data_IF_731499458009
#
_entry.id   IF_731499458009
#
_cell.length_a   1.000
_cell.length_b   1.000
_cell.length_c   1.000
_cell.angle_alpha   90.00
_cell.angle_beta   90.00
_cell.angle_gamma   90.00
#
_symmetry.space_group_name_H-M   'P 1'
#
loop_
_entity.id
_entity.type
_entity.pdbx_description
1 polymer ?
#
# COMPACT_ATOMS: atom_id res chain seq x y z
N UNK A 1 37.11 -19.06 30.86
CA UNK A 1 36.49 -19.80 29.23
C UNK A 1 35.03 -18.92 29.92
N UNK A 2 35.06 -18.55 31.01
CA UNK A 2 33.76 -17.76 30.90
C UNK A 2 33.27 -16.39 31.13
N UNK A 3 34.84 -15.58 30.42
CA UNK A 3 34.82 -14.06 29.75
C UNK A 3 34.41 -14.15 28.08
N UNK A 4 35.18 -15.62 28.05
CA UNK A 4 35.07 -15.50 26.13
C UNK A 4 33.50 -15.66 25.93
N UNK A 5 33.34 -17.18 26.88
CA UNK A 5 31.76 -17.43 26.38
C UNK A 5 31.04 -16.27 26.36
N UNK A 6 30.98 -15.52 27.62
CA UNK A 6 30.03 -14.28 27.52
C UNK A 6 30.61 -13.00 26.52
N UNK A 7 31.89 -12.88 26.54
CA UNK A 7 31.89 -12.29 24.72
C UNK A 7 31.54 -12.49 23.92
N UNK A 8 31.73 -14.28 23.24
CA UNK A 8 30.79 -14.52 22.10
C UNK A 8 29.16 -14.68 22.21
N UNK A 9 28.38 -14.83 23.10
CA UNK A 9 27.28 -15.00 23.53
C UNK A 9 26.51 -13.17 23.28
N UNK A 10 27.68 -12.14 23.77
CA UNK A 10 27.12 -10.75 23.22
C UNK A 10 27.18 -10.28 21.68
N UNK A 11 28.62 -11.12 21.03
CA UNK A 11 28.32 -10.74 19.76
C UNK A 11 27.56 -11.39 18.92
N UNK A 12 27.28 -12.74 19.06
CA UNK A 12 26.28 -13.34 18.68
C UNK A 12 24.38 -12.42 18.50
N UNK A 13 24.66 -11.58 19.91
CA UNK A 13 23.20 -11.49 20.00
C UNK A 13 23.11 -10.34 19.69
N UNK A 14 24.31 -9.06 19.58
CA UNK A 14 24.31 -8.07 18.68
C UNK A 14 24.51 -8.20 16.87
N UNK A 15 25.09 -8.79 16.76
CA UNK A 15 24.56 -9.18 15.48
C UNK A 15 23.30 -10.21 14.99
N UNK A 16 22.55 -10.49 15.74
CA UNK A 16 21.36 -11.01 15.24
C UNK A 16 20.17 -10.04 15.59
N UNK A 17 20.68 -8.81 16.15
CA UNK A 17 19.70 -7.86 16.45
C UNK A 17 19.82 -6.92 15.27
N UNK A 18 21.43 -6.80 14.85
CA UNK A 18 21.61 -5.88 13.67
C UNK A 18 21.09 -6.47 12.37
N UNK A 19 21.08 -7.63 12.08
CA UNK A 19 20.32 -8.94 10.82
C UNK A 19 18.88 -8.49 11.00
N UNK A 20 18.15 -8.16 12.23
CA UNK A 20 16.60 -8.33 12.63
C UNK A 20 16.46 -6.88 12.19
N UNK A 21 17.35 -5.75 12.38
CA UNK A 21 17.26 -4.50 11.67
C UNK A 21 17.10 -4.12 9.91
N UNK A 22 18.41 -5.25 9.83
CA UNK A 22 18.54 -4.89 8.30
C UNK A 22 17.16 -5.77 7.30
N UNK A 23 16.51 -7.11 7.93
CA UNK A 23 15.64 -7.27 7.42
C UNK A 23 13.86 -6.53 7.96
N UNK A 24 14.24 -5.68 8.68
CA UNK A 24 13.09 -4.70 8.61
C UNK A 24 14.04 -3.06 8.07
N UNK A 25 14.23 -3.25 7.18
CA UNK A 25 14.55 -2.76 5.59
C UNK A 25 12.48 -2.36 5.25
N UNK A 26 11.64 -2.47 5.78
CA UNK A 26 10.13 -1.68 5.63
C UNK A 26 10.60 -1.22 3.86
N UNK A 27 10.16 -1.99 3.12
CA UNK A 27 10.49 -1.22 2.00
C UNK A 27 9.51 -0.30 1.49
N UNK A 28 9.90 1.30 2.11
CA UNK A 28 9.34 2.31 1.60
C UNK A 28 9.14 2.21 0.11
N UNK A 29 8.36 1.63 -0.79
CA UNK A 29 8.31 1.62 -2.22
C UNK A 29 7.67 3.00 -2.13
N UNK A 30 8.19 4.32 -2.77
CA UNK A 30 8.22 5.58 -2.84
C UNK A 30 6.77 5.22 -3.42
N UNK A 31 5.53 5.65 -3.37
CA UNK A 31 4.21 5.67 -3.94
C UNK A 31 4.36 6.61 -5.83
N UNK A 32 5.10 6.02 -6.66
CA UNK A 32 4.95 6.34 -7.86
C UNK A 32 4.17 5.92 -8.62
N UNK A 33 3.87 6.42 -9.95
CA UNK A 33 2.80 6.05 -10.96
C UNK A 33 2.57 4.53 -11.07
N UNK A 34 3.90 4.17 -11.35
CA UNK A 34 3.75 1.89 -11.40
C UNK A 34 3.15 1.35 -9.99
N UNK A 35 3.23 1.89 -8.88
CA UNK A 35 2.50 1.62 -7.76
C UNK A 35 1.14 1.81 -7.57
N UNK A 36 0.78 3.09 -8.57
CA UNK A 36 -0.50 3.43 -8.26
C UNK A 36 -1.31 2.17 -9.28
N UNK A 37 -0.49 2.19 -10.53
CA UNK A 37 -1.76 1.07 -11.15
C UNK A 37 -1.57 -0.15 -11.15
N UNK A 38 -0.23 -0.54 -10.19
CA UNK A 38 -0.60 -1.76 -9.39
C UNK A 38 -1.42 -2.12 -8.59
N UNK A 39 -1.40 -0.94 -7.73
CA UNK A 39 -2.56 -0.92 -6.82
C UNK A 39 -3.89 -0.99 -7.46
N UNK A 40 -4.24 -0.54 -8.35
CA UNK A 40 -5.59 -0.13 -8.88
C UNK A 40 -5.44 -1.45 -9.98
N UNK A 41 -4.88 -2.03 -10.68
CA UNK A 41 -5.16 -3.46 -11.22
C UNK A 41 -5.36 -4.57 -10.12
N UNK A 42 -4.95 -4.43 -8.91
CA UNK A 42 -4.97 -5.69 -7.97
C UNK A 42 -6.32 -5.40 -7.43
N UNK A 43 -6.80 -3.98 -7.11
CA UNK A 43 -7.94 -3.60 -7.17
C UNK A 43 -9.42 -4.47 -8.14
N UNK A 44 -8.74 -4.12 -8.78
CA UNK A 44 -9.94 -4.50 -10.41
C UNK A 44 -10.12 -5.93 -10.13
N UNK A 45 -8.89 -6.73 -9.95
CA UNK A 45 -8.32 -7.74 -9.90
C UNK A 45 -9.14 -8.97 -8.84
N UNK A 46 -9.67 -7.89 -7.86
CA UNK A 46 -10.17 -8.80 -6.44
C UNK A 46 -8.99 -9.16 -5.90
N UNK A 47 -7.67 -8.65 -6.17
CA UNK A 47 -6.58 -9.31 -5.12
C UNK A 47 -6.34 -8.77 -4.22
N UNK A 48 -6.72 -7.07 -4.20
CA UNK A 48 -6.26 -6.60 -2.88
C UNK A 48 -7.34 -6.58 -1.80
N UNK A 49 -6.72 -6.44 -0.80
CA UNK A 49 -7.38 -6.54 0.71
C UNK A 49 -7.69 -5.31 1.23
N UNK A 50 -8.84 -5.15 2.09
CA UNK A 50 -9.17 -3.86 2.42
C UNK A 50 -8.23 -3.10 3.55
N UNK A 51 -7.37 -4.24 4.46
CA UNK A 51 -6.47 -3.25 4.31
C UNK A 51 -5.27 -2.32 3.78
N UNK A 52 -4.75 -3.34 2.69
CA UNK A 52 -4.02 -3.13 1.56
C UNK A 52 -4.62 -1.59 0.82
N UNK A 53 -5.81 -1.62 0.63
CA UNK A 53 -6.25 -0.45 0.53
C UNK A 53 -6.66 0.57 0.74
N UNK A 54 -7.01 0.82 2.21
CA UNK A 54 -7.05 1.68 3.10
C UNK A 54 -5.57 2.29 3.65
N UNK A 55 -4.77 1.59 3.39
CA UNK A 55 -3.07 1.76 3.46
C UNK A 55 -2.81 2.53 2.59
N UNK A 56 -3.16 2.53 1.18
CA UNK A 56 -2.82 3.33 0.17
C UNK A 56 -3.48 4.24 -0.31
N UNK A 57 -5.12 4.45 0.23
CA UNK A 57 -5.62 5.59 -0.05
C UNK A 57 -4.81 6.50 1.36
N UNK A 58 -4.16 6.10 2.35
CA UNK A 58 -3.95 6.85 3.52
C UNK A 58 -2.35 7.61 2.82
N UNK A 59 -1.93 7.13 2.00
CA UNK A 59 -0.59 7.49 1.99
C UNK A 59 -0.55 8.93 0.98
N UNK A 60 0.11 10.11 1.47
CA UNK A 60 0.05 11.06 0.52
C UNK A 60 1.45 10.62 -0.29
N UNK A 61 0.94 11.30 -1.61
CA UNK A 61 1.66 11.34 -2.88
C UNK A 61 2.17 12.71 -3.39
N UNK A 62 3.05 13.49 -2.07
CA UNK A 62 3.82 14.45 -2.26
C UNK A 62 4.37 15.39 -3.11
N UNK A 63 4.71 14.67 -4.10
CA UNK A 63 5.95 14.32 -5.41
C UNK A 63 4.89 14.59 -6.52
N UNK A 64 3.95 14.30 -6.56
CA UNK A 64 3.25 14.34 -7.85
C UNK A 64 2.00 14.73 -7.85
N UNK A 65 1.58 15.97 -7.77
CA UNK A 65 0.00 16.58 -7.64
C UNK A 65 -1.04 16.14 -8.16
N UNK A 66 -0.58 15.55 -9.68
CA UNK A 66 -2.04 14.72 -10.30
C UNK A 66 -1.76 13.51 -10.34
N UNK A 67 -1.16 12.51 -9.45
CA UNK A 67 -1.54 11.47 -8.76
C UNK A 67 -2.04 11.59 -7.72
N UNK A 68 -1.68 12.87 -6.84
CA UNK A 68 -2.63 12.94 -5.52
C UNK A 68 -3.83 13.28 -5.80
N UNK A 69 -4.34 14.27 -6.91
CA UNK A 69 -5.75 14.29 -7.36
C UNK A 69 -6.80 13.10 -7.46
N UNK A 70 -6.00 12.21 -8.14
CA UNK A 70 -6.48 11.02 -8.54
C UNK A 70 -7.03 9.93 -7.55
N UNK A 71 -5.42 10.29 -6.33
CA UNK A 71 -5.83 9.48 -5.18
C UNK A 71 -7.09 10.06 -4.04
N UNK A 72 -7.09 11.71 -4.55
CA UNK A 72 -8.45 12.17 -3.37
C UNK A 72 -9.55 11.76 -3.79
N UNK A 73 -9.50 11.41 -5.70
CA UNK A 73 -11.23 10.92 -6.11
C UNK A 73 -11.15 9.55 -5.63
N UNK A 74 -10.01 9.09 -5.93
CA UNK A 74 -10.39 7.78 -5.09
C UNK A 74 -10.89 7.53 -3.86
N UNK A 75 -10.48 8.87 -2.79
CA UNK A 75 -11.25 8.88 -1.57
C UNK A 75 -12.88 8.86 -1.51
N UNK A 76 -12.72 9.93 -2.32
CA UNK A 76 -14.03 10.40 -2.09
C UNK A 76 -15.26 8.92 -3.01
N UNK A 77 -14.71 8.01 -4.20
CA UNK A 77 -15.40 7.15 -4.49
C UNK A 77 -15.79 5.86 -3.77
N UNK A 78 -14.32 5.72 -2.34
CA UNK A 78 -14.16 5.00 -1.11
C UNK A 78 -15.35 5.76 -0.08
N UNK A 79 -15.69 7.00 0.07
CA UNK A 79 -16.84 7.85 0.92
C UNK A 79 -18.33 7.57 0.41
N UNK A 80 -18.20 7.69 -0.74
CA UNK A 80 -19.67 7.48 -1.46
C UNK A 80 -20.22 5.88 -1.80
N UNK A 81 -19.21 4.72 -1.88
CA UNK A 81 -19.51 3.54 -2.91
C UNK A 81 -18.78 2.54 -1.56
N UNK A 82 -18.04 3.18 -0.83
CA UNK A 82 -17.31 1.96 0.08
C UNK A 82 -18.18 1.50 0.65
N UNK A 83 -18.20 -0.44 0.68
CA UNK A 83 -18.70 -0.92 1.98
C UNK A 83 -18.46 -0.57 3.61
N UNK A 84 -18.96 0.30 4.26
CA UNK A 84 -18.39 0.29 5.67
C UNK A 84 -18.37 -0.97 6.10
N UNK A 85 -17.43 -1.56 6.33
CA UNK A 85 -17.09 -2.64 7.16
C UNK A 85 -17.16 -2.31 8.50
N UNK A 86 -18.39 -1.89 8.73
CA UNK A 86 -18.29 -1.65 10.59
C UNK A 86 -16.89 -2.78 11.21
N UNK A 87 -16.65 -1.95 12.03
CA UNK A 87 -15.16 -2.77 12.64
C UNK A 87 -15.63 -4.07 13.37
N UNK A 88 -14.67 -5.44 13.38
CA UNK A 88 -14.90 -6.30 14.15
C UNK A 88 -15.05 -7.80 13.37
N UNK A 89 -15.33 -7.82 12.28
CA UNK A 89 -15.46 -9.24 11.42
C UNK A 89 -15.07 -9.26 10.11
N UNK A 90 -13.63 -10.12 10.48
CA UNK A 90 -12.92 -10.49 8.51
C UNK A 90 -14.01 -10.80 8.24
N UNK A 91 -14.83 -10.57 7.24
CA UNK A 91 -15.87 -11.22 6.12
C UNK A 91 -15.25 -10.48 4.72
N UNK A 92 -15.12 -10.68 3.72
CA UNK A 92 -14.57 -10.24 2.38
C UNK A 92 -15.81 -10.15 1.96
N UNK A 93 -16.27 -8.32 2.70
CA UNK A 93 -17.07 -7.58 2.38
C UNK A 93 -16.29 -7.37 0.69
N UNK A 94 -17.24 -7.25 -0.44
CA UNK A 94 -16.79 -6.73 -1.64
C UNK A 94 -16.32 -5.58 -1.26
N UNK A 95 -15.43 -4.97 -1.47
CA UNK A 95 -14.65 -3.70 -0.56
C UNK A 95 -15.82 -2.87 -1.16
N UNK A 96 -16.41 -2.45 -2.27
CA UNK A 96 -17.39 -1.49 -2.89
C UNK A 96 -18.33 -2.29 -3.13
N UNK A 97 -19.36 -0.96 -3.73
CA UNK A 97 -20.89 -1.79 -4.78
C UNK A 97 -20.15 -1.09 -6.16
N UNK A 98 -20.52 -2.03 -7.07
CA UNK A 98 -20.40 -2.12 -8.67
C UNK A 98 -19.92 -0.88 -9.38
N UNK A 99 -21.21 0.06 -9.18
CA UNK A 99 -20.88 1.48 -9.66
C UNK A 99 -19.70 2.02 -8.74
N UNK A 100 -19.07 1.69 -7.58
CA UNK A 100 -17.65 2.08 -7.02
C UNK A 100 -16.38 1.56 -7.98
N UNK A 101 -17.15 0.22 -8.21
CA UNK A 101 -15.78 -0.75 -8.83
C UNK A 101 -15.69 0.39 -10.48
N UNK A 102 -16.68 0.20 -11.16
CA UNK A 102 -16.46 0.98 -12.45
C UNK A 102 -15.81 2.63 -12.42
N UNK A 103 -16.40 3.43 -11.47
CA UNK A 103 -15.32 5.12 -10.86
C UNK A 103 -13.89 4.79 -10.85
N UNK A 104 -13.61 3.57 -10.05
CA UNK A 104 -12.33 3.42 -9.83
C UNK A 104 -11.89 2.95 -11.11
N UNK A 105 -12.20 2.03 -12.18
CA UNK A 105 -11.83 1.66 -13.24
C UNK A 105 -11.59 3.15 -13.99
N UNK A 106 -12.89 3.64 -14.32
CA UNK A 106 -12.47 4.99 -15.16
C UNK A 106 -11.04 5.71 -14.45
N UNK A 107 -10.56 6.08 -13.15
CA UNK A 107 -9.48 6.28 -12.66
C UNK A 107 -8.36 5.57 -13.42
N UNK A 108 -8.35 4.30 -13.17
CA UNK A 108 -7.18 3.24 -13.86
C UNK A 108 -7.19 3.71 -15.42
N UNK A 109 -8.16 4.48 -15.97
CA UNK A 109 -7.55 4.92 -17.83
C UNK A 109 -7.44 5.87 -17.99
N UNK A 110 -7.51 6.94 -16.73
CA UNK A 110 -7.42 8.54 -16.68
C UNK A 110 -5.29 8.40 -16.56
N UNK A 111 -5.33 7.04 -15.65
CA UNK A 111 -3.55 7.15 -14.97
C UNK A 111 -2.71 6.51 -16.18
N UNK A 112 -3.61 5.22 -17.01
CA UNK A 112 -3.36 4.57 -18.16
C UNK A 112 -2.57 5.49 -19.43
N UNK A 113 -3.72 6.75 -20.06
CA UNK A 113 -3.58 7.70 -20.84
C UNK A 113 -2.40 8.65 -20.38
N UNK A 114 -1.48 8.65 -19.42
CA UNK A 114 -0.84 9.69 -18.97
C UNK A 114 0.72 9.20 -19.80
N UNK A 115 1.10 9.93 -20.54
CA UNK A 115 2.56 9.65 -21.38
C UNK A 115 3.51 9.10 -19.82
N UNK A 116 4.01 8.15 -20.25
CA UNK A 116 5.07 7.65 -18.89
C UNK A 116 6.26 8.61 -19.21
N UNK A 117 6.32 9.54 -17.84
CA UNK A 117 7.56 10.39 -17.27
C UNK A 117 8.54 9.76 -17.26
N UNK A 118 9.69 8.89 -17.82
CA UNK A 118 11.19 8.83 -17.71
C UNK A 118 11.90 9.34 -17.25
N UNK A 119 12.23 9.70 -15.58
CA UNK A 119 12.90 10.34 -14.99
C UNK A 119 14.03 9.48 -14.56
#
# INVERSE_FOLDING_TARGET
>A
MEILLAFCATLILLLALGLSLILSRKSFKRVDEQYFIDCLTRFESGMITSDEWLVFLSLPIKHDPWLESLKMELLEINEDCGVRTVTYIQLPATLMDKVGVERVKSVLEKVSQRPYKDF
#
